data_IF_849680543728
#
_entry.id   IF_849680543728
#
_cell.length_a   1.000
_cell.length_b   1.000
_cell.length_c   1.000
_cell.angle_alpha   90.00
_cell.angle_beta   90.00
_cell.angle_gamma   90.00
#
_symmetry.space_group_name_H-M   'P 1'
#
loop_
_entity.id
_entity.type
_entity.pdbx_description
1 polymer ?
#
# COMPACT_ATOMS: atom_id res chain seq x y z
N UNK A 1 -1.18 -16.80 -11.98
CA UNK A 1 -0.77 -15.81 -11.84
C UNK A 1 0.09 -15.47 -13.02
N UNK A 2 -0.42 -14.53 -14.15
CA UNK A 2 0.32 -14.48 -15.76
C UNK A 2 1.64 -13.73 -15.81
N UNK A 3 2.81 -14.41 -15.92
CA UNK A 3 4.60 -14.24 -16.28
C UNK A 3 4.33 -12.48 -16.92
N UNK A 4 5.07 -12.07 -16.31
CA UNK A 4 5.54 -10.59 -17.42
C UNK A 4 5.53 -10.74 -19.14
N UNK A 5 5.75 -11.62 -19.97
CA UNK A 5 5.54 -12.02 -21.09
C UNK A 5 4.10 -12.10 -21.55
N UNK A 6 3.33 -13.11 -20.76
CA UNK A 6 1.96 -13.37 -20.88
C UNK A 6 0.68 -12.47 -20.27
N UNK A 7 1.74 -11.38 -19.37
CA UNK A 7 0.83 -9.65 -19.74
C UNK A 7 1.06 -9.05 -21.14
N UNK A 8 1.88 -9.10 -21.41
CA UNK A 8 2.42 -8.03 -22.33
C UNK A 8 2.10 -8.94 -23.84
N UNK A 9 1.79 -10.18 -23.74
CA UNK A 9 1.29 -10.68 -25.04
C UNK A 9 0.21 -10.53 -24.80
N UNK A 10 -1.03 -10.68 -23.79
CA UNK A 10 -2.25 -10.53 -23.93
C UNK A 10 -2.64 -9.03 -23.46
N UNK A 11 -1.94 -7.70 -23.25
CA UNK A 11 -2.42 -6.41 -23.58
C UNK A 11 -1.87 -6.28 -25.22
N UNK A 12 -1.24 -6.75 -25.50
CA UNK A 12 -1.15 -6.68 -27.15
C UNK A 12 -2.32 -7.73 -28.29
N UNK A 13 -3.05 -8.29 -27.36
CA UNK A 13 -3.68 -8.95 -28.08
C UNK A 13 -5.30 -8.02 -27.93
N UNK A 14 -5.25 -7.47 -26.11
CA UNK A 14 -6.60 -6.44 -26.53
C UNK A 14 -6.55 -5.02 -27.27
N UNK A 15 -5.32 -4.94 -27.06
CA UNK A 15 -5.02 -4.09 -28.33
C UNK A 15 -5.56 -3.93 -29.72
N UNK A 16 -5.47 -4.97 -30.22
CA UNK A 16 -5.55 -5.58 -31.52
C UNK A 16 -7.24 -6.25 -31.84
N UNK A 17 -7.42 -6.95 -30.77
CA UNK A 17 -8.88 -7.18 -31.33
C UNK A 17 -10.00 -6.78 -30.06
N UNK A 18 -10.65 -5.93 -30.38
CA UNK A 18 -11.90 -5.21 -29.72
C UNK A 18 -12.75 -6.49 -28.96
N UNK A 19 -13.56 -7.29 -29.40
CA UNK A 19 -13.81 -8.74 -29.01
C UNK A 19 -13.24 -9.47 -27.67
N UNK A 20 -11.98 -9.50 -28.19
CA UNK A 20 -10.82 -10.28 -27.15
C UNK A 20 -10.96 -8.87 -25.96
N UNK A 21 -10.73 -8.01 -26.04
CA UNK A 21 -10.77 -6.59 -25.11
C UNK A 21 -11.90 -6.83 -24.32
N UNK A 22 -12.81 -6.51 -24.64
CA UNK A 22 -14.25 -6.66 -23.97
C UNK A 22 -14.38 -8.23 -22.89
N UNK A 23 -14.07 -9.08 -23.89
CA UNK A 23 -13.95 -10.44 -22.91
C UNK A 23 -13.02 -10.50 -21.78
N UNK A 24 -12.28 -10.07 -21.99
CA UNK A 24 -11.06 -10.23 -21.02
C UNK A 24 -11.42 -8.86 -19.53
N UNK A 25 -11.84 -7.54 -20.14
CA UNK A 25 -12.96 -6.89 -19.43
C UNK A 25 -13.33 -7.25 -18.30
N UNK A 26 -14.97 -7.92 -19.27
CA UNK A 26 -15.77 -8.45 -18.36
C UNK A 26 -15.25 -9.62 -17.62
N UNK A 27 -14.38 -10.61 -17.83
CA UNK A 27 -13.82 -11.49 -17.21
C UNK A 27 -12.90 -10.89 -15.66
N UNK A 28 -12.51 -9.89 -15.75
CA UNK A 28 -11.93 -8.95 -15.00
C UNK A 28 -12.50 -8.46 -14.06
N UNK A 29 -14.31 -8.05 -14.63
CA UNK A 29 -14.89 -7.61 -14.08
C UNK A 29 -15.43 -8.13 -12.72
N UNK A 30 -16.52 -9.85 -13.45
CA UNK A 30 -16.41 -10.15 -12.78
C UNK A 30 -15.56 -10.75 -11.53
N UNK A 31 -14.63 -11.23 -12.04
CA UNK A 31 -13.42 -11.76 -11.25
C UNK A 31 -13.16 -10.48 -9.57
N UNK A 32 -13.41 -9.47 -10.07
CA UNK A 32 -13.10 -8.38 -9.17
C UNK A 32 -14.90 -8.45 -8.43
N UNK A 33 -15.77 -8.62 -8.65
CA UNK A 33 -17.20 -8.63 -7.66
C UNK A 33 -17.33 -10.07 -6.90
N UNK A 34 -16.73 -10.95 -7.82
CA UNK A 34 -16.85 -12.39 -6.60
C UNK A 34 -15.43 -12.07 -5.52
N UNK A 35 -14.15 -11.13 -6.18
CA UNK A 35 -13.58 -11.03 -4.47
C UNK A 35 -13.88 -10.26 -3.49
N UNK A 36 -14.43 -9.54 -4.16
CA UNK A 36 -15.52 -8.04 -3.42
C UNK A 36 -16.47 -8.75 -2.66
N UNK A 37 -17.28 -9.81 -2.84
CA UNK A 37 -18.37 -10.82 -2.57
C UNK A 37 -17.59 -11.18 -1.31
N UNK A 38 -17.16 -12.13 -1.79
CA UNK A 38 -16.31 -12.98 -0.80
C UNK A 38 -15.39 -12.40 0.50
N UNK A 39 -14.60 -11.69 0.55
CA UNK A 39 -14.31 -10.53 1.40
C UNK A 39 -15.59 -9.83 2.50
N UNK A 40 -16.42 -9.19 1.37
CA UNK A 40 -17.33 -9.09 2.63
C UNK A 40 -17.91 -9.81 3.76
N UNK A 41 -18.04 -11.49 3.08
CA UNK A 41 -19.22 -12.09 3.45
C UNK A 41 -17.77 -12.89 4.55
N UNK A 42 -16.84 -12.67 4.63
CA UNK A 42 -15.90 -13.22 5.60
C UNK A 42 -15.53 -11.88 6.87
N UNK A 43 -15.59 -10.81 6.38
CA UNK A 43 -15.45 -9.43 7.10
C UNK A 43 -16.28 -9.88 8.33
N UNK A 44 -17.71 -10.43 8.09
CA UNK A 44 -18.94 -10.36 9.15
C UNK A 44 -18.77 -11.24 10.18
N UNK A 45 -18.00 -12.65 9.51
CA UNK A 45 -17.51 -13.44 10.47
C UNK A 45 -16.22 -12.76 11.78
N UNK A 46 -15.60 -12.78 11.02
CA UNK A 46 -14.73 -11.98 11.49
C UNK A 46 -14.74 -10.62 12.82
N UNK A 47 -15.93 -9.53 12.04
CA UNK A 47 -16.41 -9.10 13.09
C UNK A 47 -17.16 -9.71 14.67
N UNK A 48 -17.72 -10.42 14.40
CA UNK A 48 -18.28 -11.19 15.19
C UNK A 48 -17.68 -11.68 16.01
N UNK A 49 -16.80 -12.52 15.76
CA UNK A 49 -15.51 -13.09 16.72
C UNK A 49 -14.98 -12.05 17.06
N UNK A 50 -14.49 -11.11 16.50
CA UNK A 50 -13.83 -9.85 17.27
C UNK A 50 -14.54 -9.17 18.36
N UNK A 51 -16.11 -9.18 17.96
CA UNK A 51 -17.12 -8.49 19.22
C UNK A 51 -16.53 -9.41 20.48
N UNK A 52 -16.99 -11.01 19.86
CA UNK A 52 -17.23 -11.92 21.06
C UNK A 52 -16.01 -11.91 21.72
N UNK A 53 -14.82 -11.85 21.44
CA UNK A 53 -13.64 -11.93 22.17
C UNK A 53 -13.13 -10.73 22.44
N UNK A 54 -14.08 -9.26 22.51
CA UNK A 54 -13.86 -8.08 23.63
C UNK A 54 -14.75 -8.58 24.30
N UNK A 55 -15.76 -9.20 24.49
CA UNK A 55 -17.30 -9.35 25.29
C UNK A 55 -16.95 -9.79 26.49
N UNK A 56 -15.78 -11.04 25.81
CA UNK A 56 -15.21 -12.43 26.84
C UNK A 56 -14.26 -11.71 27.67
N UNK A 57 -13.25 -11.12 27.27
CA UNK A 57 -12.23 -10.12 28.22
C UNK A 57 -13.07 -9.43 29.03
N UNK A 58 -14.14 -8.47 28.72
CA UNK A 58 -14.83 -7.55 29.40
C UNK A 58 -15.46 -8.50 30.62
N UNK A 59 -15.84 -9.28 30.30
CA UNK A 59 -16.83 -10.14 31.65
C UNK A 59 -15.87 -11.51 32.00
N UNK A 60 -14.78 -11.62 31.75
CA UNK A 60 -14.39 -12.77 32.44
C UNK A 60 -12.16 -11.72 32.27
N UNK A 61 -12.01 -11.00 32.98
CA UNK A 61 -10.99 -10.37 32.69
C UNK A 61 -9.70 -11.33 32.76
N UNK A 62 -10.25 -12.42 33.86
CA UNK A 62 -9.06 -13.80 33.54
C UNK A 62 -8.47 -14.57 32.30
N UNK A 63 -9.42 -14.34 31.28
CA UNK A 63 -9.32 -14.88 30.36
C UNK A 63 -7.71 -14.42 29.60
N UNK A 64 -7.24 -13.14 30.30
CA UNK A 64 -6.01 -13.01 29.46
C UNK A 64 -4.55 -13.03 30.15
N UNK A 65 -4.73 -14.54 31.52
CA UNK A 65 -3.98 -15.08 31.78
C UNK A 65 -3.71 -16.53 31.09
N UNK A 66 -4.63 -16.66 29.83
CA UNK A 66 -4.81 -18.27 28.99
C UNK A 66 -3.77 -17.63 28.26
N UNK A 67 -3.00 -18.83 28.24
CA UNK A 67 -1.54 -19.35 27.79
C UNK A 67 -1.92 -18.84 25.73
N UNK A 68 -2.97 -19.16 25.49
CA UNK A 68 -2.98 -18.89 23.22
C UNK A 68 -4.25 -17.46 23.68
N UNK A 69 -4.65 -16.56 24.44
CA UNK A 69 -5.42 -15.74 24.58
C UNK A 69 -4.53 -14.68 23.61
N UNK A 70 -4.09 -14.18 23.65
CA UNK A 70 -3.13 -13.15 23.26
C UNK A 70 -2.45 -13.56 21.65
N UNK A 71 -2.28 -15.02 21.25
CA UNK A 71 -2.18 -15.38 19.88
C UNK A 71 -3.26 -15.46 19.71
N UNK A 72 -4.18 -15.56 19.98
CA UNK A 72 -5.77 -15.77 19.17
C UNK A 72 -5.88 -14.16 18.90
N UNK A 73 -6.04 -13.10 19.56
CA UNK A 73 -6.04 -11.90 18.83
C UNK A 73 -5.25 -11.23 18.12
N UNK A 74 -3.88 -11.81 18.33
CA UNK A 74 -3.16 -11.65 16.91
C UNK A 74 -3.33 -12.42 15.65
N UNK A 75 -3.85 -13.78 15.69
CA UNK A 75 -3.87 -14.15 14.79
C UNK A 75 -5.46 -13.29 14.11
N UNK A 76 -6.51 -12.76 15.12
CA UNK A 76 -7.47 -12.52 14.44
C UNK A 76 -7.08 -11.26 14.24
N UNK A 77 -6.26 -10.60 14.27
CA UNK A 77 -6.18 -9.03 14.13
C UNK A 77 -5.30 -8.89 12.12
N UNK A 78 -4.50 -10.24 11.75
CA UNK A 78 -3.63 -10.68 11.13
C UNK A 78 -4.72 -10.78 9.71
N UNK A 79 -5.96 -11.82 9.70
CA UNK A 79 -7.04 -12.12 9.29
C UNK A 79 -7.72 -11.06 8.89
N UNK A 80 -7.98 -10.30 9.54
CA UNK A 80 -8.53 -8.91 9.19
C UNK A 80 -7.40 -8.07 8.52
N UNK A 81 -6.10 -7.72 8.38
CA UNK A 81 -5.31 -6.88 7.79
C UNK A 81 -5.23 -8.27 6.61
N UNK A 82 -5.04 -8.65 6.49
CA UNK A 82 -4.75 -9.88 5.32
C UNK A 82 -6.21 -9.37 4.12
N UNK A 83 -7.32 -9.62 5.39
CA UNK A 83 -8.69 -9.38 4.08
C UNK A 83 -9.33 -7.86 3.58
N UNK A 84 -8.16 -6.99 4.58
CA UNK A 84 -8.29 -5.28 4.09
C UNK A 84 -7.39 -5.61 2.78
N UNK A 85 -6.19 -6.03 3.30
CA UNK A 85 -5.04 -6.31 2.30
C UNK A 85 -5.70 -6.95 0.24
N UNK A 86 -6.82 -7.40 0.67
CA UNK A 86 -7.10 -8.57 -0.34
C UNK A 86 -8.55 -7.78 -1.24
N UNK A 87 -8.96 -6.82 -0.11
CA UNK A 87 -10.22 -6.12 -0.45
C UNK A 87 -9.42 -4.55 -1.60
N UNK A 88 -8.39 -4.43 -0.97
CA UNK A 88 -7.63 -3.18 -1.35
C UNK A 88 -7.27 -3.40 -2.69
N UNK A 89 -6.57 -4.84 -2.68
CA UNK A 89 -5.58 -5.23 -3.98
C UNK A 89 -6.76 -5.14 -5.11
N UNK A 90 -7.84 -5.65 -5.20
CA UNK A 90 -9.10 -6.15 -5.76
C UNK A 90 -9.77 -4.32 -6.03
N UNK A 91 -9.67 -3.66 -5.79
CA UNK A 91 -10.63 -2.47 -5.57
C UNK A 91 -9.66 -0.84 -6.19
N UNK A 92 -7.88 -1.61 -6.38
CA UNK A 92 -7.03 -0.52 -6.53
C UNK A 92 -7.45 0.39 -8.23
N UNK A 93 -7.96 -0.17 -9.29
CA UNK A 93 -8.21 0.30 -10.70
C UNK A 93 -9.10 1.59 -10.42
N UNK A 94 -10.03 1.29 -9.38
CA UNK A 94 -10.90 2.53 -9.45
C UNK A 94 -11.03 3.71 -8.70
N UNK A 95 -10.08 4.77 -9.30
CA UNK A 95 -9.68 5.94 -8.68
C UNK A 95 -11.01 6.97 -8.71
N UNK A 96 -11.09 7.61 -7.46
CA UNK A 96 -11.91 9.03 -7.55
C UNK A 96 -10.80 10.26 -7.39
N UNK A 97 -10.49 10.50 -8.47
CA UNK A 97 -9.51 11.84 -8.74
C UNK A 97 -9.99 13.17 -8.12
N UNK A 98 -9.05 13.80 -7.03
CA UNK A 98 -9.73 15.23 -6.73
C UNK A 98 -8.18 15.95 -7.27
N UNK A 99 -8.36 17.25 -6.72
CA UNK A 99 -6.68 17.82 -6.04
C UNK A 99 -6.65 17.90 -5.29
N UNK A 100 -5.46 17.76 -4.76
CA UNK A 100 -4.61 16.98 -3.41
C UNK A 100 -3.52 18.51 -3.58
N UNK A 101 -3.51 19.06 -2.02
CA UNK A 101 -2.43 19.95 -1.77
C UNK A 101 -1.23 19.15 -1.47
N UNK A 102 0.06 18.77 -1.82
CA UNK A 102 0.67 18.16 -1.37
C UNK A 102 1.48 18.72 0.17
N UNK A 103 1.35 19.76 0.70
CA UNK A 103 1.49 20.50 2.52
C UNK A 103 0.20 19.50 3.05
N UNK A 104 -0.60 19.26 2.66
CA UNK A 104 -1.88 19.11 3.50
C UNK A 104 -1.64 17.82 3.28
N UNK A 105 -1.35 16.95 2.25
CA UNK A 105 -1.41 15.66 2.36
C UNK A 105 -0.26 14.71 2.74
N UNK A 106 1.19 15.79 3.13
CA UNK A 106 2.23 15.00 3.74
C UNK A 106 1.98 15.12 5.06
N UNK A 107 1.29 16.38 6.29
CA UNK A 107 0.77 16.64 7.31
C UNK A 107 -0.43 16.01 7.44
N UNK A 108 -1.13 15.57 7.05
CA UNK A 108 -2.12 14.33 6.82
C UNK A 108 -1.37 13.20 7.12
N UNK A 109 -0.55 12.48 6.53
CA UNK A 109 0.18 11.31 6.75
C UNK A 109 0.96 11.08 7.90
N UNK A 110 1.57 12.41 8.25
CA UNK A 110 2.58 12.49 9.89
C UNK A 110 1.46 12.26 10.60
N UNK A 111 0.12 12.90 10.74
CA UNK A 111 -0.95 12.56 12.02
C UNK A 111 -1.48 11.19 12.12
N UNK A 112 -2.14 11.00 10.88
CA UNK A 112 -2.01 9.38 11.07
C UNK A 112 -1.09 8.14 11.22
N UNK A 113 0.01 8.21 11.21
CA UNK A 113 1.52 7.91 11.72
C UNK A 113 2.20 7.76 12.93
N UNK A 114 1.29 9.12 13.60
CA UNK A 114 2.32 9.87 14.54
C UNK A 114 2.33 8.97 15.92
N UNK A 115 0.87 7.73 15.80
CA UNK A 115 1.45 7.04 17.29
C UNK A 115 2.00 6.27 16.99
N UNK A 116 2.37 5.07 15.85
CA UNK A 116 3.61 4.52 15.90
C UNK A 116 4.81 5.05 15.66
N UNK A 117 5.28 6.32 15.40
CA UNK A 117 6.18 7.09 15.14
C UNK A 117 7.02 7.13 16.66
N UNK A 118 6.01 7.70 17.40
CA UNK A 118 6.08 8.15 18.67
C UNK A 118 6.67 6.64 19.58
N UNK A 119 5.82 6.15 19.31
CA UNK A 119 6.23 4.15 19.86
C UNK A 119 7.48 3.99 19.64
N UNK A 120 8.15 3.43 18.42
CA UNK A 120 9.11 3.35 18.15
C UNK A 120 10.75 4.56 18.35
N UNK A 121 10.13 5.66 18.49
CA UNK A 121 10.80 7.26 18.36
C UNK A 121 11.54 7.36 17.45
N UNK A 122 11.17 7.49 15.97
CA UNK A 122 11.25 7.39 14.88
C UNK A 122 10.97 8.59 14.16
N UNK A 123 11.78 9.41 14.10
CA UNK A 123 11.32 10.94 13.75
C UNK A 123 10.70 10.88 11.96
N UNK A 124 9.85 11.41 11.80
CA UNK A 124 9.37 11.51 10.23
C UNK A 124 9.69 12.97 10.22
N UNK A 125 10.94 13.10 9.15
CA UNK A 125 10.98 14.51 8.26
C UNK A 125 10.31 14.75 7.38
N UNK A 126 9.46 15.95 7.19
CA UNK A 126 8.92 15.89 6.03
C UNK A 126 9.62 17.67 5.27
N UNK A 127 9.90 17.07 3.73
CA UNK A 127 10.69 18.16 3.02
C UNK A 127 10.03 18.26 2.02
N UNK A 128 9.18 19.86 1.77
CA UNK A 128 8.76 19.88 0.41
C UNK A 128 9.52 21.02 -0.18
N UNK A 129 9.74 21.33 -1.37
CA UNK A 129 10.43 22.13 -2.20
C UNK A 129 9.90 23.29 -2.49
N UNK A 130 10.54 24.50 -2.29
CA UNK A 130 10.01 25.82 -2.46
C UNK A 130 8.74 25.84 -3.14
N UNK A 131 8.81 25.15 -4.24
CA UNK A 131 7.63 25.36 -5.60
C UNK A 131 7.03 24.24 -5.66
N UNK A 132 5.99 23.70 -5.30
CA UNK A 132 5.36 22.26 -5.45
C UNK A 132 3.92 22.83 -5.88
N UNK A 133 3.36 22.70 -7.22
CA UNK A 133 2.10 22.39 -7.70
C UNK A 133 0.85 21.31 -6.82
N UNK A 134 -0.15 21.41 -7.24
CA UNK A 134 -1.29 20.70 -6.83
C UNK A 134 -0.86 19.70 -7.78
N UNK A 135 -1.63 18.77 -7.23
CA UNK A 135 -1.38 17.74 -7.90
C UNK A 135 -2.90 16.76 -8.19
N UNK A 136 -3.68 15.72 -8.92
CA UNK A 136 -4.89 15.64 -9.37
C UNK A 136 -4.09 14.07 -8.90
N UNK A 137 -4.92 13.10 -8.22
CA UNK A 137 -5.18 11.82 -7.23
C UNK A 137 -6.30 11.34 -6.59
N UNK A 138 -6.40 9.94 -6.48
CA UNK A 138 -7.49 9.66 -5.00
C UNK A 138 -6.68 9.62 -4.05
N UNK A 139 -6.92 10.75 -3.05
CA UNK A 139 -6.52 10.94 -1.90
C UNK A 139 -6.53 9.98 -0.69
N UNK A 140 -7.19 9.15 -0.74
CA UNK A 140 -7.63 7.90 0.06
C UNK A 140 -6.67 6.86 -0.88
N UNK A 141 -6.35 6.19 -1.58
CA UNK A 141 -5.68 5.35 -2.43
C UNK A 141 -4.28 5.73 -2.53
N UNK A 142 -4.11 7.32 -2.15
CA UNK A 142 -2.51 7.45 -2.21
C UNK A 142 -2.05 7.87 -0.89
N UNK A 143 -3.20 8.28 -0.29
CA UNK A 143 -2.93 7.86 1.59
C UNK A 143 -2.37 6.46 1.91
N UNK A 144 -3.04 5.26 1.51
CA UNK A 144 -2.96 4.03 1.41
C UNK A 144 -1.14 3.45 1.08
N UNK A 145 -1.16 3.78 -0.09
CA UNK A 145 0.35 3.85 -0.91
C UNK A 145 1.65 4.35 0.27
N UNK A 146 1.39 5.93 1.06
CA UNK A 146 2.24 6.19 1.24
C UNK A 146 2.53 6.12 3.34
N UNK A 147 1.46 5.24 4.01
CA UNK A 147 0.93 4.48 5.06
C UNK A 147 1.83 3.19 4.32
N UNK A 148 1.80 2.23 3.90
CA UNK A 148 2.16 0.80 3.07
C UNK A 148 3.71 1.42 3.48
N UNK A 149 4.36 2.28 2.67
CA UNK A 149 5.96 2.26 2.41
C UNK A 149 6.41 3.25 3.60
N UNK A 150 5.58 4.00 4.23
CA UNK A 150 6.30 4.40 5.44
C UNK A 150 6.05 3.41 6.96
N UNK A 151 5.12 2.55 6.72
CA UNK A 151 4.98 1.20 7.64
C UNK A 151 6.27 0.64 7.45
N UNK A 152 6.77 0.14 6.31
CA UNK A 152 8.01 -0.12 6.02
C UNK A 152 9.12 0.02 6.22
N UNK A 153 9.22 1.20 6.33
CA UNK A 153 10.35 2.17 6.88
C UNK A 153 10.49 1.79 8.09
N UNK A 154 9.54 2.24 9.15
CA UNK A 154 9.00 2.25 10.44
C UNK A 154 9.81 0.40 10.94
N UNK A 155 9.07 -0.62 10.35
CA UNK A 155 9.68 -1.61 10.49
C UNK A 155 10.95 -2.05 10.27
N UNK A 156 11.68 -1.90 9.44
CA UNK A 156 13.10 -1.74 8.65
C UNK A 156 13.77 -1.30 9.61
N UNK A 157 13.65 0.12 10.59
CA UNK A 157 14.18 0.39 11.83
C UNK A 157 14.61 -0.64 13.04
N UNK A 158 15.89 -1.29 13.40
CA UNK A 158 15.90 -1.27 14.56
C UNK A 158 16.80 -0.97 14.96
N UNK A 159 16.30 0.07 16.02
CA UNK A 159 16.83 1.00 17.32
C UNK A 159 16.73 2.55 17.02
N UNK A 160 18.20 3.43 16.73
CA UNK A 160 17.76 4.51 16.54
C UNK A 160 17.78 4.83 14.43
N UNK A 161 17.01 5.21 14.47
CA UNK A 161 16.36 5.72 12.77
C UNK A 161 15.64 6.91 12.42
N UNK A 162 15.56 7.20 11.14
CA UNK A 162 14.78 8.33 10.91
C UNK A 162 14.13 8.20 9.34
N UNK A 163 13.02 8.84 9.17
CA UNK A 163 12.54 8.45 7.74
C UNK A 163 12.24 10.12 7.41
N UNK A 164 12.68 10.17 6.34
CA UNK A 164 12.17 11.43 5.14
C UNK A 164 11.20 11.36 4.29
N UNK A 165 10.24 11.91 4.37
CA UNK A 165 9.15 12.13 3.21
C UNK A 165 9.55 13.79 2.28
N UNK A 166 10.24 12.96 1.15
CA UNK A 166 10.22 14.20 0.46
C UNK A 166 9.47 14.21 -0.64
N UNK A 167 9.11 15.86 -1.09
CA UNK A 167 7.79 15.89 -2.16
C UNK A 167 8.95 17.25 -3.07
N UNK A 168 9.07 17.03 -4.10
CA UNK A 168 9.44 17.50 -5.13
C UNK A 168 9.19 17.80 -6.36
N UNK A 169 9.28 18.27 -7.75
CA UNK A 169 8.86 18.46 -8.83
C UNK A 169 9.83 18.06 -9.68
N UNK A 170 10.07 17.54 -10.55
CA UNK A 170 11.04 17.11 -11.33
C UNK A 170 10.65 16.59 -13.15
N UNK A 171 11.28 17.40 -14.19
CA UNK A 171 10.32 16.86 -15.60
C UNK A 171 9.15 16.77 -15.38
N UNK A 172 8.26 17.95 -14.86
CA UNK A 172 6.99 17.90 -15.45
C UNK A 172 5.72 17.00 -14.54
N UNK A 173 6.64 16.07 -13.37
CA UNK A 173 6.12 15.08 -12.37
C UNK A 173 6.24 15.47 -11.18
N UNK A 174 5.32 14.83 -10.33
CA UNK A 174 5.40 15.05 -8.98
C UNK A 174 6.10 13.83 -8.30
N UNK A 175 7.12 14.36 -7.61
CA UNK A 175 8.23 13.33 -7.24
C UNK A 175 7.83 13.12 -5.84
N UNK A 176 7.28 12.23 -5.12
CA UNK A 176 7.61 11.75 -3.66
C UNK A 176 8.17 10.55 -3.03
N UNK A 177 8.82 10.87 -2.35
CA UNK A 177 10.08 10.00 -2.40
C UNK A 177 9.86 9.48 -0.41
N UNK A 178 9.90 8.07 -0.20
CA UNK A 178 10.11 8.30 0.83
C UNK A 178 11.39 6.95 1.42
N UNK A 179 12.04 7.98 2.20
CA UNK A 179 13.65 7.33 2.63
C UNK A 179 13.73 7.53 4.27
N UNK A 180 14.03 6.29 4.51
CA UNK A 180 14.76 5.25 6.00
C UNK A 180 16.25 5.06 5.84
N UNK A 181 16.73 5.41 6.80
CA UNK A 181 18.18 4.58 6.81
C UNK A 181 18.11 2.88 7.93
N UNK A 182 16.59 2.27 7.31
CA UNK A 182 16.82 0.83 8.04
C UNK A 182 18.07 -0.21 8.06
N UNK A 183 17.28 -1.53 7.71
CA UNK A 183 18.32 -2.27 7.16
C UNK A 183 18.54 -2.93 5.88
N UNK A 184 17.70 -2.25 4.90
CA UNK A 184 17.91 -2.34 3.70
C UNK A 184 17.36 -3.49 3.00
N UNK A 185 17.59 -3.55 1.98
CA UNK A 185 17.02 -4.87 1.19
C UNK A 185 18.23 -5.65 -0.14
N UNK A 186 18.27 -6.35 0.48
CA UNK A 186 18.96 -7.27 -0.83
C UNK A 186 18.68 -7.61 -2.12
N UNK A 187 20.08 -7.73 -3.07
CA UNK A 187 19.74 -6.90 -4.12
C UNK A 187 18.81 -8.48 -4.78
N UNK A 188 18.40 -9.58 -4.20
CA UNK A 188 17.62 -10.52 -4.73
C UNK A 188 16.21 -10.24 -4.27
N UNK A 189 16.28 -9.99 -3.15
CA UNK A 189 14.79 -9.39 -2.43
C UNK A 189 13.91 -8.41 -3.33
N UNK A 190 15.05 -7.63 -3.86
CA UNK A 190 14.55 -6.47 -4.36
C UNK A 190 14.30 -6.84 -6.00
N UNK A 191 14.29 -7.91 -6.49
CA UNK A 191 13.28 -8.43 -7.89
C UNK A 191 12.09 -9.22 -7.32
N UNK A 192 11.69 -9.15 -6.33
CA UNK A 192 10.54 -9.92 -6.29
C UNK A 192 9.49 -9.06 -4.63
N UNK A 193 10.23 -8.27 -4.18
CA UNK A 193 9.31 -7.89 -3.29
C UNK A 193 8.11 -6.89 -3.84
N UNK A 194 8.21 -6.81 -5.24
CA UNK A 194 6.47 -5.89 -5.54
C UNK A 194 5.25 -6.97 -5.94
N UNK A 195 6.29 -8.15 -5.97
CA UNK A 195 5.49 -9.64 -6.12
C UNK A 195 4.47 -9.60 -5.25
N UNK A 196 2.78 -10.26 -5.19
CA UNK A 196 1.90 -10.21 -4.36
C UNK A 196 2.55 -11.37 -3.24
N UNK A 197 2.19 -11.48 -1.95
CA UNK A 197 2.13 -12.46 -1.24
C UNK A 197 3.55 -12.46 -1.06
N UNK A 198 4.54 -12.10 -1.50
CA UNK A 198 6.57 -12.19 -1.01
C UNK A 198 6.17 -11.53 0.04
N UNK A 199 7.01 -12.25 1.38
CA UNK A 199 7.03 -11.34 1.99
C UNK A 199 8.45 -11.93 2.71
N UNK A 200 9.61 -11.38 3.91
CA UNK A 200 10.38 -12.00 4.46
C UNK A 200 10.33 -11.82 5.85
N UNK A 201 9.15 -11.08 6.51
CA UNK A 201 9.09 -10.44 7.72
C UNK A 201 7.88 -11.38 8.26
N UNK A 202 7.51 -12.17 9.79
CA UNK A 202 6.48 -12.94 10.06
C UNK A 202 5.33 -13.16 9.94
N UNK A 203 4.76 -11.63 10.29
CA UNK A 203 3.68 -11.12 9.48
C UNK A 203 3.14 -10.36 9.08
N UNK A 204 4.05 -10.43 8.07
CA UNK A 204 3.84 -10.12 6.78
C UNK A 204 3.16 -10.62 5.75
N UNK A 205 1.81 -9.69 5.50
CA UNK A 205 0.95 -10.36 4.31
C UNK A 205 1.84 -10.10 2.75
N UNK A 206 2.59 -9.65 2.83
CA UNK A 206 3.14 -9.52 1.54
C UNK A 206 2.28 -8.94 0.14
N UNK A 207 1.41 -8.41 0.44
CA UNK A 207 0.60 -7.41 -0.16
C UNK A 207 0.56 -5.80 -0.12
N UNK A 208 0.93 -5.25 0.37
CA UNK A 208 1.12 -3.54 0.95
C UNK A 208 2.07 -3.19 -0.54
N UNK A 209 3.58 -3.56 -0.57
CA UNK A 209 4.29 -2.65 -1.81
C UNK A 209 3.52 -3.46 -3.39
N UNK A 210 2.74 -4.55 -3.72
CA UNK A 210 2.31 -4.97 -4.68
C UNK A 210 1.35 -4.00 -4.71
N UNK A 211 -0.05 -3.45 -3.80
CA UNK A 211 -1.08 -2.69 -3.72
C UNK A 211 -0.68 -1.41 -4.32
N UNK A 212 0.69 -0.91 -3.36
CA UNK A 212 0.94 0.34 -3.70
C UNK A 212 1.23 0.73 -5.30
N UNK A 213 1.80 -0.27 -5.75
CA UNK A 213 2.21 0.01 -7.29
C UNK A 213 0.94 -0.01 -7.97
N UNK A 214 0.14 -1.10 -7.65
CA UNK A 214 -1.16 -1.33 -8.43
C UNK A 214 -1.99 0.23 -8.11
N UNK A 215 -1.73 0.55 -7.44
CA UNK A 215 -2.57 2.34 -7.08
C UNK A 215 -2.15 3.37 -7.77
N UNK A 216 0.04 3.25 -7.73
CA UNK A 216 0.40 4.10 -8.44
C UNK A 216 0.04 3.74 -9.97
N UNK A 217 0.24 2.52 -10.73
CA UNK A 217 0.06 2.52 -11.60
C UNK A 217 -1.23 2.86 -12.72
N UNK A 218 -2.30 2.72 -11.88
CA UNK A 218 -3.58 3.49 -11.72
C UNK A 218 -3.75 4.72 -11.94
N UNK A 219 -2.83 5.60 -11.19
CA UNK A 219 -2.41 6.95 -11.42
C UNK A 219 -1.95 7.19 -12.42
N UNK A 220 -1.46 6.53 -13.29
CA UNK A 220 -0.42 6.43 -14.61
C UNK A 220 0.73 7.13 -14.23
N UNK A 221 1.59 6.64 -12.91
CA UNK A 221 2.77 7.19 -11.97
C UNK A 221 3.44 5.39 -12.70
N UNK A 222 4.74 6.29 -11.73
CA UNK A 222 5.47 4.94 -11.57
C UNK A 222 6.27 5.03 -9.69
N UNK A 223 6.23 3.72 -9.87
CA UNK A 223 7.53 3.64 -8.71
C UNK A 223 8.60 3.00 -8.71
N UNK A 224 9.66 3.58 -7.98
CA UNK A 224 11.16 3.30 -8.26
C UNK A 224 11.42 2.84 -6.45
N UNK A 225 12.41 1.81 -6.47
CA UNK A 225 13.29 0.95 -5.63
C UNK A 225 14.92 1.57 -5.57
N UNK A 226 15.55 2.01 -4.67
CA UNK A 226 16.72 1.92 -4.81
C UNK A 226 16.92 1.57 -3.42
N UNK A 227 17.70 0.59 -2.93
CA UNK A 227 18.00 -0.48 -1.56
C UNK A 227 19.66 -0.64 -1.61
N UNK A 228 20.26 -0.36 -0.46
CA UNK A 228 20.91 -1.23 -0.40
C UNK A 228 21.41 -1.71 1.55
N UNK A 229 22.03 -3.17 1.45
CA UNK A 229 22.15 -3.48 2.86
C UNK A 229 22.40 -2.52 3.84
N UNK A 230 22.20 -2.42 4.97
CA UNK A 230 23.11 -1.88 6.22
C UNK A 230 22.65 -0.32 6.04
N UNK A 231 22.37 0.17 4.49
CA UNK A 231 22.38 1.68 4.14
C UNK A 231 21.10 2.00 4.19
N UNK A 232 19.76 1.10 4.25
CA UNK A 232 18.54 2.13 4.58
C UNK A 232 18.24 1.62 2.93
N UNK A 233 16.35 2.44 3.02
CA UNK A 233 15.83 2.14 1.94
C UNK A 233 15.15 3.57 1.05
N UNK A 234 15.30 3.90 -0.15
CA UNK A 234 14.54 4.90 -0.65
C UNK A 234 13.59 4.55 -1.85
N UNK A 235 11.93 4.74 -1.79
CA UNK A 235 10.94 4.66 -2.76
C UNK A 235 10.49 5.70 -2.94
N UNK A 236 10.92 6.05 -4.59
CA UNK A 236 10.55 6.88 -5.18
C UNK A 236 8.96 6.67 -5.80
N UNK A 237 8.08 7.56 -6.07
CA UNK A 237 6.94 7.51 -6.18
C UNK A 237 6.56 8.88 -7.83
N UNK A 238 6.34 8.54 -8.85
CA UNK A 238 6.22 10.08 -9.76
C UNK A 238 4.76 9.49 -10.30
N UNK A 239 3.99 11.13 -10.06
CA UNK A 239 2.54 11.00 -10.79
C UNK A 239 2.53 11.73 -11.75
N UNK A 240 2.24 11.83 -12.71
CA UNK A 240 1.91 12.77 -13.31
C UNK A 240 0.80 14.61 -12.84
N UNK A 241 1.45 15.46 -13.10
CA UNK A 241 0.42 16.67 -12.29
C UNK A 241 -0.26 17.36 -13.09
N UNK A 242 -0.95 16.89 -14.09
CA UNK A 242 -2.21 16.95 -14.72
C UNK A 242 -2.99 16.04 -14.25
N UNK A 243 -4.45 16.19 -14.51
CA UNK A 243 -5.28 15.11 -14.20
C UNK A 243 -5.69 14.30 -15.91
N UNK A 244 -5.61 12.80 -15.61
CA UNK A 244 -5.71 12.11 -16.20
C UNK A 244 -6.83 12.13 -17.68
N UNK A 245 -7.65 12.63 -17.67
CA UNK A 245 -8.89 13.78 -19.10
C UNK A 245 -8.21 14.30 -19.83
N UNK A 246 -6.88 14.88 -19.63
CA UNK A 246 -6.21 16.05 -20.28
C UNK A 246 -4.87 15.14 -21.45
N UNK A 247 -4.71 13.96 -21.22
CA UNK A 247 -3.87 13.20 -21.87
C UNK A 247 -4.90 12.36 -23.23
N UNK A 248 -4.71 13.82 -24.15
CA UNK A 248 -5.66 12.92 -25.29
C UNK A 248 -3.84 11.59 -25.80
N UNK A 249 -4.71 11.01 -25.90
CA UNK A 249 -4.21 9.95 -26.65
C UNK A 249 -4.21 10.42 -28.52
#
# INVERSE_FOLDING_TARGET
MLTYDEQEKMERLMSKDKNFHELITAIKKDHHLTLSQISHEIRNPLTYMDSSIQWIQKLHPEVEDFEFWDQMKHDLQYLKILLDDISAFNNGEQLNITRIDPREFACDLKDTLLPELLDRHIPLLIKLDDTYPDFYGDPIRLKQVFINLIKNSIESITGRGRITLKVFTHDKRLMIAVKDNGCGISAEQQKTIFRPFVTHKENGTGLGLSIARRIILAHNGTIHLRSSVGKGTEVQVHLPLLPISHICI
#
